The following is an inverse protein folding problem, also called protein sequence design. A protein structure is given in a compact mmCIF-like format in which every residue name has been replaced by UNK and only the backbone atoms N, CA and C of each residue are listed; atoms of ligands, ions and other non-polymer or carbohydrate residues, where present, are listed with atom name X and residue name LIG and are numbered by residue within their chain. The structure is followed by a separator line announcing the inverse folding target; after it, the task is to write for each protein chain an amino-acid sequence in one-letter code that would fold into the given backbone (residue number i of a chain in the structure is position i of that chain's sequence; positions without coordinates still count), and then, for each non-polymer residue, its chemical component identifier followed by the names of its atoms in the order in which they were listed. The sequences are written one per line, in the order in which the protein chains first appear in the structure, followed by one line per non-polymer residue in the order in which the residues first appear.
data_IF_315284085180
#
_entry.id   IF_315284085180
#
_cell.length_a   1.000
_cell.length_b   1.000
_cell.length_c   1.000
_cell.angle_alpha   90.00
_cell.angle_beta   90.00
_cell.angle_gamma   90.00
#
_symmetry.space_group_name_H-M   'P 1'
#
loop_
_entity.id
_entity.type
_entity.pdbx_description
1 polymer ?
#
# COMPACT_ATOMS: atom_id res chain seq x y z
N UNK A 1 -0.70 -1.43 0.56
CA UNK A 1 -1.88 -2.42 -0.11
C UNK A 1 -2.56 -2.16 -1.42
N UNK A 2 -2.89 -3.20 -1.75
CA UNK A 2 -3.96 -2.48 -3.01
C UNK A 2 -5.17 -2.58 -3.19
N UNK A 3 -6.31 -1.74 -3.48
CA UNK A 3 -7.91 -1.68 -3.41
C UNK A 3 -7.94 -2.64 -4.90
N UNK A 4 -8.39 -3.69 -4.37
CA UNK A 4 -9.46 -5.08 -5.62
C UNK A 4 -10.14 -3.84 -6.48
N UNK A 5 -10.04 -3.29 -7.71
CA UNK A 5 -10.64 -2.44 -8.54
C UNK A 5 -11.72 -3.46 -9.40
N UNK A 6 -11.67 -4.79 -9.23
CA UNK A 6 -12.90 -5.71 -9.62
C UNK A 6 -13.72 -6.62 -8.73
N UNK A 7 -15.07 -6.32 -8.73
CA UNK A 7 -15.65 -7.27 -8.29
C UNK A 7 -17.05 -6.96 -7.10
N UNK A 8 -18.03 -7.46 -6.55
CA UNK A 8 -19.38 -6.87 -6.26
C UNK A 8 -18.86 -6.98 -4.53
N UNK A 9 -19.01 -6.45 -3.73
CA UNK A 9 -18.45 -6.49 -1.88
C UNK A 9 -19.87 -7.74 -1.60
N UNK A 10 -20.11 -8.48 -1.34
CA UNK A 10 -20.88 -9.28 -0.01
C UNK A 10 -21.73 -8.14 0.99
N UNK A 11 -22.71 -7.91 1.24
CA UNK A 11 -23.24 -7.35 2.45
C UNK A 11 -22.66 -8.29 3.32
N UNK A 12 -23.41 -7.81 4.73
CA UNK A 12 -23.11 -8.36 6.22
C UNK A 12 -23.61 -9.82 6.17
N UNK A 13 -25.47 -9.59 5.50
CA UNK A 13 -26.02 -11.02 5.92
C UNK A 13 -25.64 -11.90 4.51
N UNK A 14 -25.09 -11.58 2.87
CA UNK A 14 -24.61 -12.61 2.89
C UNK A 14 -23.59 -13.46 3.03
N UNK A 15 -22.17 -12.36 3.57
CA UNK A 15 -21.48 -13.00 4.50
C UNK A 15 -21.54 -14.19 5.18
N UNK A 16 -23.10 -13.88 6.25
CA UNK A 16 -22.71 -14.69 6.88
C UNK A 16 -23.18 -16.11 6.33
N UNK A 17 -23.75 -16.21 5.51
CA UNK A 17 -24.33 -17.39 4.49
C UNK A 17 -22.76 -18.24 3.99
N UNK A 18 -22.02 -17.61 3.31
CA UNK A 18 -20.83 -18.52 3.13
C UNK A 18 -18.92 -18.31 3.78
N UNK A 19 -19.40 -17.76 4.89
CA UNK A 19 -18.36 -17.33 6.22
C UNK A 19 -17.57 -18.82 6.22
N UNK A 20 -18.18 -19.77 6.54
CA UNK A 20 -18.01 -21.28 6.80
C UNK A 20 -17.08 -21.47 5.56
N UNK A 21 -17.13 -22.03 4.23
CA UNK A 21 -16.60 -21.91 2.82
C UNK A 21 -15.49 -21.01 3.06
N UNK A 22 -15.83 -19.41 3.15
CA UNK A 22 -14.26 -19.04 2.93
C UNK A 22 -12.74 -19.69 3.83
N UNK A 23 -13.67 -19.72 5.46
CA UNK A 23 -12.75 -20.31 6.51
C UNK A 23 -12.02 -21.53 6.01
N UNK A 24 -13.19 -22.50 5.41
CA UNK A 24 -12.46 -23.75 5.03
C UNK A 24 -11.70 -23.54 4.17
N UNK A 25 -11.55 -22.55 3.02
CA UNK A 25 -10.53 -22.40 1.82
C UNK A 25 -9.31 -21.93 2.37
N UNK A 26 -9.44 -20.50 3.24
CA UNK A 26 -8.70 -19.97 3.50
C UNK A 26 -7.62 -20.84 4.16
N UNK A 27 -8.11 -22.14 5.67
CA UNK A 27 -7.79 -22.77 6.02
C UNK A 27 -6.62 -24.07 5.21
N UNK A 28 -7.01 -24.45 3.93
CA UNK A 28 -6.16 -25.19 3.12
C UNK A 28 -5.24 -24.66 2.22
N UNK A 29 -5.87 -23.37 1.93
CA UNK A 29 -4.98 -22.67 1.14
C UNK A 29 -3.47 -21.95 1.93
N UNK A 30 -3.50 -21.98 3.69
CA UNK A 30 -2.89 -21.44 4.69
C UNK A 30 -1.34 -22.48 4.99
N UNK A 31 -2.45 -23.81 4.88
CA UNK A 31 -1.48 -25.26 4.87
C UNK A 31 -0.49 -25.28 4.01
N UNK A 32 -1.19 -25.64 2.75
CA UNK A 32 -0.22 -25.69 1.43
C UNK A 32 0.56 -24.68 1.21
N UNK A 33 0.30 -22.95 1.55
CA UNK A 33 1.39 -22.10 1.87
C UNK A 33 2.36 -22.54 2.46
N UNK A 34 2.22 -23.14 3.96
CA UNK A 34 3.22 -23.47 4.93
C UNK A 34 3.97 -24.47 4.13
N UNK A 35 2.94 -25.34 3.87
CA UNK A 35 3.71 -26.97 3.41
C UNK A 35 4.45 -26.99 2.05
N UNK A 36 4.43 -26.08 1.15
CA UNK A 36 5.20 -25.53 0.28
C UNK A 36 6.41 -24.95 0.48
N UNK A 37 6.72 -23.68 1.76
CA UNK A 37 7.55 -23.19 2.11
C UNK A 37 8.36 -23.62 3.73
N UNK A 38 7.78 -24.92 4.33
CA UNK A 38 8.45 -25.23 5.56
C UNK A 38 9.49 -25.54 5.98
N UNK A 39 10.02 -25.86 4.40
CA UNK A 39 11.45 -26.43 4.09
C UNK A 39 12.96 -25.23 3.46
N UNK A 40 12.03 -24.27 3.16
CA UNK A 40 12.73 -22.88 2.77
C UNK A 40 14.01 -22.32 3.72
N UNK A 41 14.62 -22.16 3.26
CA UNK A 41 16.13 -21.95 4.15
C UNK A 41 16.93 -20.61 3.46
N UNK A 42 17.57 -20.12 3.89
CA UNK A 42 18.66 -19.12 3.30
C UNK A 42 17.86 -18.11 2.26
N UNK A 43 16.78 -17.41 2.73
CA UNK A 43 16.34 -16.29 2.09
C UNK A 43 17.00 -14.98 2.22
N UNK A 44 17.27 -14.04 1.62
CA UNK A 44 17.56 -12.70 1.95
C UNK A 44 16.85 -11.73 2.86
N UNK A 45 17.45 -11.30 3.56
CA UNK A 45 17.01 -10.54 5.00
C UNK A 45 16.57 -8.90 3.90
N UNK A 46 14.88 -9.26 3.50
CA UNK A 46 14.29 -8.32 2.64
C UNK A 46 13.25 -7.37 3.59
N UNK A 47 13.72 -6.38 3.83
CA UNK A 47 12.30 -5.48 4.61
C UNK A 47 12.41 -4.34 3.81
N UNK A 48 11.05 -3.58 4.42
CA UNK A 48 10.82 -1.77 3.83
C UNK A 48 10.19 -2.02 4.97
N UNK A 49 9.98 -0.18 4.52
CA UNK A 49 8.81 0.37 5.64
C UNK A 49 7.81 0.75 4.76
N UNK A 50 6.64 1.33 5.55
CA UNK A 50 5.70 1.55 5.04
C UNK A 50 5.04 2.46 5.66
N UNK A 51 4.18 3.71 4.64
CA UNK A 51 4.21 5.27 5.93
C UNK A 51 2.90 6.01 5.09
N UNK A 52 1.63 6.18 6.30
CA UNK A 52 0.61 6.70 6.00
C UNK A 52 0.91 8.10 6.23
N UNK A 53 0.22 8.84 4.87
CA UNK A 53 0.09 10.74 5.06
C UNK A 53 -0.88 10.55 4.76
N UNK A 54 -1.52 12.07 5.77
CA UNK A 54 -2.59 12.73 5.63
C UNK A 54 -2.50 13.86 4.74
N UNK A 55 -3.68 14.11 4.06
CA UNK A 55 -3.38 14.74 3.16
C UNK A 55 -4.71 15.93 3.81
N UNK A 56 -4.18 17.23 4.08
CA UNK A 56 -4.32 18.34 4.64
C UNK A 56 -4.37 19.51 3.85
N UNK A 57 -5.48 20.15 3.53
CA UNK A 57 -5.68 21.43 2.54
C UNK A 57 -5.80 22.67 3.64
N UNK A 58 -4.85 23.64 3.60
CA UNK A 58 -4.89 25.12 4.18
C UNK A 58 -5.46 26.02 3.89
N UNK A 59 -6.48 26.98 4.72
CA UNK A 59 -6.87 27.79 4.06
C UNK A 59 -6.88 29.38 5.25
N UNK A 60 -5.18 29.75 4.56
CA UNK A 60 -4.81 30.86 5.82
C UNK A 60 -5.60 31.98 6.05
N UNK A 61 -6.61 32.34 4.40
CA UNK A 61 -7.22 33.65 4.71
C UNK A 61 -8.63 33.45 5.83
N UNK A 62 -9.18 32.44 6.11
CA UNK A 62 -10.12 32.14 7.40
C UNK A 62 -9.70 31.07 8.20
N UNK A 63 -8.17 31.41 8.17
CA UNK A 63 -7.04 30.31 9.69
C UNK A 63 -7.74 29.21 9.69
N UNK A 64 -7.97 28.26 8.73
CA UNK A 64 -9.02 26.75 8.73
C UNK A 64 -8.01 26.27 8.21
N UNK A 65 -7.58 25.02 8.71
CA UNK A 65 -7.23 23.63 8.24
C UNK A 65 -8.03 22.36 8.17
N UNK A 66 -8.18 21.39 7.38
CA UNK A 66 -8.98 20.76 7.08
C UNK A 66 -8.39 19.48 6.44
N UNK A 67 -8.99 17.99 6.47
CA UNK A 67 -8.87 16.90 5.70
C UNK A 67 -8.88 17.25 4.11
N UNK A 68 -7.92 16.63 3.09
CA UNK A 68 -8.37 16.88 1.76
C UNK A 68 -8.77 15.26 1.32
N UNK A 69 -10.11 15.00 1.10
CA UNK A 69 -10.67 13.77 1.12
C UNK A 69 -10.37 13.68 -0.67
N UNK A 70 -9.30 13.94 -1.57
CA UNK A 70 -9.07 13.61 -2.89
C UNK A 70 -7.88 12.84 -3.02
N UNK A 71 -7.46 11.71 -2.26
CA UNK A 71 -6.22 10.66 -2.28
C UNK A 71 -6.61 10.07 -3.44
N UNK A 72 -7.89 9.58 -3.99
CA UNK A 72 -7.76 8.98 -5.35
C UNK A 72 -7.63 9.77 -6.68
N UNK A 73 -8.09 10.95 -6.45
CA UNK A 73 -8.01 12.07 -7.50
C UNK A 73 -6.01 11.55 -7.71
N UNK A 74 -5.59 12.13 -6.40
CA UNK A 74 -4.47 12.60 -6.86
C UNK A 74 -3.80 11.32 -7.10
N UNK A 75 -3.70 10.34 -6.59
CA UNK A 75 -2.79 9.16 -7.10
C UNK A 75 -3.17 8.56 -8.19
N UNK A 76 -4.59 8.87 -8.95
CA UNK A 76 -4.46 8.41 -10.61
C UNK A 76 -3.97 9.80 -11.48
N UNK A 77 -4.03 11.09 -10.96
CA UNK A 77 -3.13 11.69 -11.63
C UNK A 77 -1.79 11.67 -11.92
N UNK A 78 -0.91 11.26 -10.70
CA UNK A 78 -0.07 10.55 -10.15
C UNK A 78 0.81 9.55 -11.03
N UNK A 79 -0.64 8.57 -11.09
CA UNK A 79 -0.01 6.73 -12.12
C UNK A 79 0.03 7.56 -13.57
N UNK A 80 -0.79 8.64 -13.88
CA UNK A 80 -0.30 9.23 -15.48
C UNK A 80 0.46 9.67 -15.87
N UNK A 81 0.81 10.77 -14.60
CA UNK A 81 2.07 11.15 -14.74
C UNK A 81 4.02 10.58 -15.02
N UNK A 82 3.89 9.03 -14.22
CA UNK A 82 4.57 8.57 -13.97
C UNK A 82 4.25 7.27 -15.30
N UNK A 83 3.41 7.25 -16.07
CA UNK A 83 3.49 6.48 -17.48
C UNK A 83 3.68 7.25 -18.54
N UNK A 84 3.41 8.60 -18.40
CA UNK A 84 4.49 9.15 -19.22
C UNK A 84 5.37 9.69 -19.31
N UNK A 85 6.28 9.26 -18.20
CA UNK A 85 7.90 9.43 -17.69
C UNK A 85 8.35 10.50 -17.62
N UNK A 86 7.17 11.78 -17.28
CA UNK A 86 7.36 12.82 -16.79
C UNK A 86 8.15 13.32 -15.88
N UNK A 87 8.41 12.07 -14.83
CA UNK A 87 8.99 12.38 -13.36
C UNK A 87 10.03 10.82 -13.16
N UNK A 88 10.98 11.33 -13.53
CA UNK A 88 11.72 9.81 -13.54
C UNK A 88 11.83 9.10 -11.75
N UNK A 89 12.24 10.22 -10.98
CA UNK A 89 12.69 10.21 -9.21
C UNK A 89 11.62 9.58 -9.06
N UNK A 90 9.99 9.42 -8.83
CA UNK A 90 9.13 8.85 -8.40
C UNK A 90 9.24 7.71 -8.66
N UNK A 91 9.85 6.93 -9.66
CA UNK A 91 10.17 5.18 -9.93
C UNK A 91 10.12 4.69 -8.34
N UNK A 92 10.91 5.66 -7.30
CA UNK A 92 11.26 4.64 -5.94
C UNK A 92 10.16 4.39 -5.12
N UNK A 93 9.03 5.54 -5.07
CA UNK A 93 8.24 4.79 -4.29
C UNK A 93 6.76 3.99 -4.85
N UNK A 94 5.93 3.20 -4.18
CA UNK A 94 4.54 3.09 -5.08
C UNK A 94 3.78 3.49 -3.89
N UNK A 95 2.48 4.56 -4.37
CA UNK A 95 1.55 5.06 -3.73
C UNK A 95 0.33 4.15 -3.77
N UNK A 96 0.00 3.96 -2.48
CA UNK A 96 -1.56 3.85 -2.08
C UNK A 96 -2.83 4.47 -1.82
N UNK A 97 -4.24 4.33 -2.38
CA UNK A 97 -5.12 4.63 -1.58
C UNK A 97 -5.50 4.11 0.07
N UNK A 98 -5.64 4.75 1.04
CA UNK A 98 -5.78 3.92 2.37
C UNK A 98 -7.73 3.82 2.61
N UNK A 99 -8.04 3.44 3.47
CA UNK A 99 -9.85 3.44 3.49
C UNK A 99 -10.14 4.98 3.78
N UNK A 100 -9.71 5.77 4.55
CA UNK A 100 -9.94 7.48 4.87
C UNK A 100 -9.45 7.80 2.99
N UNK A 101 -10.14 8.22 2.68
CA UNK A 101 -10.01 9.35 0.83
C UNK A 101 -9.05 10.57 1.22
N UNK A 102 -8.82 10.12 2.58
CA UNK A 102 -7.53 11.84 2.62
C UNK A 102 -6.78 11.36 2.94
N UNK A 103 -6.04 9.87 2.78
CA UNK A 103 -4.74 9.30 3.23
C UNK A 103 -4.21 8.56 2.02
N UNK A 104 -3.13 8.39 2.35
CA UNK A 104 -2.24 8.10 0.89
C UNK A 104 -1.38 7.41 1.90
N UNK A 105 -0.92 6.02 1.27
CA UNK A 105 0.36 5.28 1.83
C UNK A 105 1.41 4.91 0.75
N UNK A 106 2.74 5.42 1.24
CA UNK A 106 3.91 4.93 0.59
C UNK A 106 4.54 4.02 1.16
N UNK A 107 4.93 3.32 0.32
CA UNK A 107 6.25 1.78 0.13
C UNK A 107 7.31 2.13 -1.02
N UNK A 108 8.50 1.46 -0.68
CA UNK A 108 9.48 1.60 -1.15
C UNK A 108 9.27 0.67 -2.79
N UNK A 109 9.62 0.79 -3.92
CA UNK A 109 9.38 0.20 -4.76
C UNK A 109 10.10 -1.15 -5.01
N UNK A 110 10.68 -1.24 -4.26
CA UNK A 110 12.04 -2.60 -4.04
C UNK A 110 12.25 -2.49 -2.63
N UNK A 111 12.22 -4.03 -2.04
CA UNK A 111 12.67 -4.04 -0.48
C UNK A 111 14.04 -3.71 -0.54
N UNK A 112 14.26 -3.19 0.91
CA UNK A 112 15.28 -2.96 1.78
C UNK A 112 16.32 -4.00 1.45
N UNK A 113 17.83 -4.25 1.53
CA UNK A 113 18.68 -5.47 1.73
C UNK A 113 19.44 -4.97 2.92
N UNK A 114 19.71 -6.25 3.49
CA UNK A 114 20.48 -6.33 5.44
C UNK A 114 22.14 -5.82 5.01
N UNK A 115 22.17 -4.69 4.33
CA UNK A 115 23.56 -3.68 3.88
C UNK A 115 23.77 -2.40 4.47
N UNK A 116 24.06 -2.11 5.50
CA UNK A 116 23.99 -1.60 6.54
C UNK A 116 24.41 0.75 5.63
N UNK A 117 24.31 0.27 4.10
CA UNK A 117 24.41 1.54 3.63
C UNK A 117 22.80 1.57 2.84
N UNK A 118 21.60 0.77 3.52
CA UNK A 118 20.45 0.44 3.28
C UNK A 118 19.89 1.41 4.21
N UNK A 119 20.49 1.73 5.20
CA UNK A 119 19.43 2.40 6.57
C UNK A 119 19.91 3.42 6.08
N UNK A 120 20.77 4.19 5.81
CA UNK A 120 21.04 5.85 5.27
C UNK A 120 19.51 5.84 3.97
N UNK A 121 19.58 5.00 3.08
CA UNK A 121 18.39 5.14 1.85
C UNK A 121 16.80 5.04 2.41
N UNK A 122 16.43 4.86 3.63
CA UNK A 122 15.39 4.76 3.68
C UNK A 122 14.43 5.72 4.16
N UNK A 123 15.53 6.73 4.90
CA UNK A 123 14.97 8.26 5.10
C UNK A 123 15.27 8.97 3.87
N UNK A 124 15.74 9.12 2.96
CA UNK A 124 15.97 9.52 1.59
C UNK A 124 14.88 8.90 0.25
N UNK A 125 14.26 7.97 1.19
CA UNK A 125 13.58 6.64 0.11
C UNK A 125 12.32 8.03 0.50
N UNK A 126 12.06 8.18 1.94
CA UNK A 126 10.54 8.93 2.36
C UNK A 126 10.66 10.21 2.12
N UNK A 127 11.58 11.28 1.64
CA UNK A 127 11.67 12.68 1.57
C UNK A 127 11.06 12.69 0.11
N UNK A 128 11.32 12.58 -0.84
CA UNK A 128 11.44 13.03 -2.06
C UNK A 128 11.27 14.36 -2.48
#
# INVERSE_FOLDING_TARGET
MGILSNGRPLNWSEIQSVKTIFKNHALNDLILILNKHKKTHNDAFLWSDEIEYSLIRFNHENKRVQLCSKADEILKRFQQLNNDKTISELSQIIFHVEDCNFVIEGIPSKPYHSHPNNYYYVQSNMIL
#
